data_IF_442411352795
#
_entry.id   IF_442411352795
#
_cell.length_a   1.000
_cell.length_b   1.000
_cell.length_c   1.000
_cell.angle_alpha   90.00
_cell.angle_beta   90.00
_cell.angle_gamma   90.00
#
_symmetry.space_group_name_H-M   'P 1'
#
loop_
_entity.id
_entity.type
_entity.pdbx_description
1 polymer ?
#
# COMPACT_ATOMS: atom_id res chain seq x y z
N UNK A 1 9.95 -15.36 43.23
CA UNK A 1 9.25 -16.08 42.26
C UNK A 1 7.87 -15.46 41.99
N UNK A 2 8.44 -14.07 41.73
CA UNK A 2 7.85 -13.42 41.27
C UNK A 2 7.08 -13.21 39.45
N UNK A 3 8.28 -13.77 39.13
CA UNK A 3 7.94 -13.73 37.22
C UNK A 3 6.96 -14.15 36.69
N UNK A 4 6.51 -15.48 37.07
CA UNK A 4 5.19 -16.10 37.19
C UNK A 4 4.24 -15.28 37.12
N UNK A 5 3.99 -14.60 38.24
CA UNK A 5 2.75 -13.32 38.39
C UNK A 5 2.69 -11.77 37.52
N UNK A 6 4.20 -11.65 37.36
CA UNK A 6 4.26 -10.49 36.49
C UNK A 6 3.64 -11.18 34.71
N UNK A 7 4.41 -12.10 34.64
CA UNK A 7 3.96 -12.97 33.42
C UNK A 7 2.31 -13.07 33.34
N UNK A 8 1.76 -13.75 34.05
CA UNK A 8 0.00 -13.46 34.18
C UNK A 8 -0.35 -11.70 34.17
N UNK A 9 0.04 -10.75 34.53
CA UNK A 9 -0.35 -9.68 34.51
C UNK A 9 -0.04 -9.29 33.22
N UNK A 10 0.95 -9.19 32.63
CA UNK A 10 1.02 -8.98 31.05
C UNK A 10 -0.17 -10.01 29.97
N UNK A 11 -0.01 -11.07 29.92
CA UNK A 11 -0.41 -11.82 29.33
C UNK A 11 -2.14 -11.03 29.41
N UNK A 12 -2.88 -10.53 30.36
CA UNK A 12 -3.97 -10.25 30.84
C UNK A 12 -4.21 -9.09 30.10
N UNK A 13 -3.29 -8.25 30.20
CA UNK A 13 -3.41 -7.08 29.77
C UNK A 13 -2.69 -6.50 28.21
N UNK A 14 -2.31 -7.69 27.69
CA UNK A 14 -2.22 -7.88 25.93
C UNK A 14 -3.25 -8.52 25.56
N UNK A 15 -4.29 -9.19 26.07
CA UNK A 15 -5.74 -9.99 25.74
C UNK A 15 -6.77 -8.88 25.60
N UNK A 16 -6.36 -7.61 26.77
CA UNK A 16 -7.60 -7.11 26.96
C UNK A 16 -7.15 -5.85 26.01
N UNK A 17 -6.15 -5.48 25.62
CA UNK A 17 -5.69 -4.46 24.68
C UNK A 17 -6.12 -4.51 23.54
N UNK A 18 -5.67 -6.12 23.36
CA UNK A 18 -6.03 -6.83 21.56
C UNK A 18 -7.38 -6.76 21.51
N UNK A 19 -8.42 -6.90 22.48
CA UNK A 19 -9.89 -6.86 22.15
C UNK A 19 -10.58 -5.63 22.58
N UNK A 20 -10.07 -4.91 22.76
CA UNK A 20 -9.92 -2.96 23.17
C UNK A 20 -9.86 -2.48 21.16
N UNK A 21 -8.84 -2.94 20.79
CA UNK A 21 -7.95 -2.82 19.15
C UNK A 21 -9.75 -3.38 18.28
N UNK A 22 -9.49 -4.50 18.44
CA UNK A 22 -10.88 -5.16 17.76
C UNK A 22 -12.62 -4.16 17.78
N UNK A 23 -12.59 -3.30 18.93
CA UNK A 23 -13.84 -3.13 19.08
C UNK A 23 -13.59 -1.87 18.46
N UNK A 24 -12.65 -0.94 18.59
CA UNK A 24 -12.85 0.13 17.91
C UNK A 24 -11.68 0.25 16.30
N UNK A 25 -11.94 0.21 15.27
CA UNK A 25 -11.61 -0.51 14.27
C UNK A 25 -10.68 1.10 13.70
N UNK A 26 -10.97 2.59 14.55
CA UNK A 26 -10.89 3.82 14.17
C UNK A 26 -9.87 4.15 15.27
N UNK A 27 -9.57 3.42 16.48
CA UNK A 27 -8.52 3.82 17.46
C UNK A 27 -7.24 2.61 17.19
N UNK A 28 -7.08 2.89 15.60
CA UNK A 28 -5.85 1.89 15.12
C UNK A 28 -4.73 3.47 15.36
N UNK A 29 -4.09 2.93 16.63
CA UNK A 29 -2.32 3.91 16.54
C UNK A 29 -2.13 4.10 15.23
N UNK A 30 -2.09 5.02 14.65
CA UNK A 30 -1.56 6.09 13.56
C UNK A 30 -0.49 5.43 13.03
N UNK A 31 0.70 4.76 13.63
CA UNK A 31 1.51 4.35 13.74
C UNK A 31 1.47 2.51 12.90
N UNK A 32 0.31 2.05 13.04
CA UNK A 32 -0.36 1.06 12.50
C UNK A 32 -1.58 1.22 11.37
N UNK A 33 -1.86 2.18 10.98
CA UNK A 33 -2.07 2.69 10.11
C UNK A 33 -1.34 2.91 8.76
N UNK A 34 -0.42 3.57 9.08
CA UNK A 34 0.60 3.89 7.98
C UNK A 34 1.74 2.54 7.58
N UNK A 35 1.58 1.64 8.74
CA UNK A 35 2.13 0.18 8.20
C UNK A 35 1.68 -0.23 6.86
N UNK A 36 0.13 -0.44 6.53
CA UNK A 36 -0.42 -0.77 5.65
C UNK A 36 -1.09 0.22 4.54
N UNK A 37 -0.53 1.19 4.85
CA UNK A 37 -1.15 2.51 3.68
C UNK A 37 0.42 2.75 3.38
N UNK A 38 1.11 2.89 3.79
CA UNK A 38 2.43 3.28 3.15
C UNK A 38 2.92 2.30 2.04
N UNK A 39 2.95 0.93 1.76
CA UNK A 39 3.15 0.33 1.09
C UNK A 39 2.13 -0.01 0.16
N UNK A 40 1.49 0.36 0.28
CA UNK A 40 0.02 0.68 -0.80
C UNK A 40 0.02 2.36 -1.85
N UNK A 41 0.69 2.96 -1.06
CA UNK A 41 1.17 4.29 -1.72
C UNK A 41 2.57 4.32 -2.21
N UNK A 42 3.18 3.50 -2.43
CA UNK A 42 4.32 3.30 -2.61
C UNK A 42 4.31 2.46 -4.12
N UNK A 43 3.19 1.51 -4.04
CA UNK A 43 3.24 0.69 -5.07
C UNK A 43 2.34 1.71 -5.94
N UNK A 44 1.62 2.53 -6.39
CA UNK A 44 0.93 3.37 -6.43
C UNK A 44 2.02 4.12 -7.40
N UNK A 45 3.05 4.93 -6.48
CA UNK A 45 4.49 5.86 -7.18
C UNK A 45 4.89 5.25 -8.37
N UNK A 46 4.72 3.53 -8.19
CA UNK A 46 6.05 2.70 -8.67
C UNK A 46 5.46 2.41 -10.02
N UNK A 47 3.80 2.35 -9.77
CA UNK A 47 3.13 2.18 -11.63
C UNK A 47 3.34 3.29 -11.71
N UNK A 48 2.95 4.52 -11.31
CA UNK A 48 2.94 6.10 -12.31
C UNK A 48 4.37 6.36 -13.07
N UNK A 49 5.07 5.81 -12.37
CA UNK A 49 6.48 6.11 -12.57
C UNK A 49 6.88 5.33 -13.51
N UNK A 50 6.40 3.93 -13.85
CA UNK A 50 6.06 2.99 -14.70
C UNK A 50 5.81 4.05 -15.92
N UNK A 51 4.38 4.15 -15.78
CA UNK A 51 3.91 5.10 -16.80
C UNK A 51 4.47 6.04 -17.86
N UNK A 52 4.74 6.92 -16.59
CA UNK A 52 5.35 7.86 -17.24
C UNK A 52 6.83 7.47 -18.01
N UNK A 53 7.71 6.29 -17.99
CA UNK A 53 8.70 6.40 -18.49
C UNK A 53 8.13 5.55 -20.00
N UNK A 54 7.01 4.53 -19.98
CA UNK A 54 6.35 4.53 -21.46
C UNK A 54 5.77 5.56 -22.29
N UNK A 55 5.17 6.82 -21.47
CA UNK A 55 4.85 7.44 -22.25
C UNK A 55 5.87 8.52 -22.80
N UNK A 56 7.21 8.63 -22.18
CA UNK A 56 8.71 9.14 -22.85
C UNK A 56 9.17 8.43 -23.84
N UNK A 57 8.13 7.15 -24.04
CA UNK A 57 8.94 6.06 -25.00
C UNK A 57 10.16 5.36 -24.37
N UNK A 58 10.33 5.06 -23.17
CA UNK A 58 11.12 4.33 -22.47
C UNK A 58 10.42 2.95 -21.93
N UNK A 59 11.43 2.16 -21.77
CA UNK A 59 10.83 0.25 -21.37
C UNK A 59 9.49 -0.22 -21.82
N UNK A 60 9.47 0.40 -23.73
CA UNK A 60 8.33 -0.61 -24.51
C UNK A 60 8.85 -1.76 -24.64
N UNK A 61 9.81 -2.52 -24.92
CA UNK A 61 10.81 -3.76 -25.12
C UNK A 61 9.38 -4.86 -24.49
N UNK A 62 9.13 -4.98 -23.01
CA UNK A 62 8.20 -6.27 -22.55
C UNK A 62 7.07 -5.53 -22.98
N UNK A 63 6.14 -4.48 -23.54
CA UNK A 63 5.10 -4.83 -24.26
C UNK A 63 4.63 -5.41 -25.55
N UNK A 64 3.19 -5.62 -25.51
CA UNK A 64 2.71 -6.15 -26.54
C UNK A 64 1.85 -5.43 -27.38
N UNK A 65 2.34 -5.99 -28.61
CA UNK A 65 1.30 -4.86 -29.70
C UNK A 65 0.07 -3.93 -29.38
N UNK A 66 -0.67 -4.46 -28.90
CA UNK A 66 -2.09 -4.71 -28.23
C UNK A 66 -2.01 -3.49 -27.15
N UNK A 67 -0.69 -3.26 -25.82
CA UNK A 67 -0.66 -2.63 -25.35
C UNK A 67 -0.06 -1.07 -25.82
N UNK A 68 1.01 -1.41 -26.65
CA UNK A 68 1.64 -0.16 -27.55
C UNK A 68 0.06 0.51 -28.29
N UNK A 69 -0.59 -0.25 -28.75
CA UNK A 69 -1.74 0.37 -29.20
C UNK A 69 -2.69 1.11 -28.56
N UNK A 70 -2.75 0.68 -27.45
CA UNK A 70 -3.56 1.60 -26.13
C UNK A 70 -2.66 2.81 -26.27
N UNK A 71 -1.20 2.15 -25.56
CA UNK A 71 -0.39 3.60 -25.38
C UNK A 71 -0.30 4.78 -26.28
N UNK A 72 -0.65 4.47 -27.34
CA UNK A 72 -0.54 5.10 -28.69
C UNK A 72 -2.19 5.92 -28.61
N UNK A 73 -3.25 5.26 -28.39
CA UNK A 73 -4.73 6.36 -28.44
C UNK A 73 -4.75 6.60 -27.25
N UNK A 74 -3.88 6.60 -26.07
CA UNK A 74 -3.95 7.79 -24.87
C UNK A 74 -3.60 8.43 -25.24
N UNK A 75 -2.29 8.55 -25.98
CA UNK A 75 -1.02 9.97 -26.33
C UNK A 75 -1.99 10.65 -27.11
N UNK A 76 -2.68 9.89 -28.07
CA UNK A 76 -3.50 11.09 -29.15
C UNK A 76 -4.75 11.35 -28.29
N UNK A 77 -5.60 11.24 -27.61
CA UNK A 77 -6.53 11.57 -26.99
C UNK A 77 -6.35 12.20 -26.05
N UNK A 78 -5.35 12.27 -25.52
CA UNK A 78 -4.63 13.59 -24.12
C UNK A 78 -4.51 14.88 -25.39
N UNK A 79 -3.62 14.54 -25.94
CA UNK A 79 -2.81 15.73 -26.94
C UNK A 79 -4.28 16.25 -27.59
N UNK A 80 -5.06 16.02 -28.15
CA UNK A 80 -6.39 16.25 -28.94
C UNK A 80 -7.76 16.97 -27.50
N UNK A 81 -7.35 17.15 -26.65
CA UNK A 81 -8.19 17.57 -25.78
C UNK A 81 -7.60 19.19 -25.51
#
# INVERSE_FOLDING_TARGET
STDSSMESILERYERYSYAERKLNPNDSDPKENWSGECPKLMSRIELLQRNIRHYMGQDLDPLSLRELQSLEQQIDTSLKR
#
